data_IF_847646740599
#
_entry.id   IF_847646740599
#
_cell.length_a   1.000
_cell.length_b   1.000
_cell.length_c   1.000
_cell.angle_alpha   90.00
_cell.angle_beta   90.00
_cell.angle_gamma   90.00
#
_symmetry.space_group_name_H-M   'P 1'
#
loop_
_entity.id
_entity.type
_entity.pdbx_description
1 polymer ?
#
# COMPACT_ATOMS: atom_id res chain seq x y z
N UNK A 1 -6.66 -20.84 -66.19
CA UNK A 1 -6.82 -21.92 -64.79
C UNK A 1 -6.28 -21.24 -63.43
N UNK A 2 -7.06 -20.21 -62.82
CA UNK A 2 -6.33 -19.31 -61.59
C UNK A 2 -6.50 -19.98 -60.40
N UNK A 3 -5.12 -20.55 -59.76
CA UNK A 3 -4.67 -21.00 -58.90
C UNK A 3 -4.83 -19.56 -57.59
N UNK A 4 -5.57 -19.19 -57.20
CA UNK A 4 -5.18 -18.19 -56.35
C UNK A 4 -4.95 -19.09 -54.72
N UNK A 5 -3.62 -19.09 -54.50
CA UNK A 5 -3.10 -19.39 -52.75
C UNK A 5 -3.66 -17.89 -52.13
N UNK A 6 -4.74 -18.08 -51.47
CA UNK A 6 -4.38 -17.56 -50.07
C UNK A 6 -4.02 -17.80 -49.13
N UNK A 7 -2.59 -17.10 -48.65
CA UNK A 7 -2.21 -17.74 -47.85
C UNK A 7 -2.66 -16.66 -46.64
N UNK A 8 -3.46 -17.92 -45.23
CA UNK A 8 -4.25 -17.01 -44.45
C UNK A 8 -3.56 -16.05 -43.49
N UNK A 9 -3.92 -15.04 -43.37
CA UNK A 9 -3.42 -13.75 -42.59
C UNK A 9 -3.79 -14.23 -41.07
N UNK A 10 -3.42 -15.45 -40.61
CA UNK A 10 -3.70 -15.64 -38.97
C UNK A 10 -2.26 -16.49 -38.49
N UNK A 11 -1.60 -15.18 -38.57
CA UNK A 11 -0.14 -15.62 -37.99
C UNK A 11 0.44 -14.01 -37.71
N UNK A 12 0.31 -13.64 -36.03
CA UNK A 12 0.78 -12.68 -35.67
C UNK A 12 -0.41 -11.34 -35.44
N UNK A 13 -1.04 -12.20 -34.44
CA UNK A 13 -1.18 -10.80 -33.29
C UNK A 13 -1.64 -10.99 -31.96
N UNK A 14 -0.94 -11.88 -31.78
CA UNK A 14 -0.24 -11.89 -29.81
C UNK A 14 0.03 -10.85 -29.34
N UNK A 15 -1.18 -9.71 -28.96
CA UNK A 15 -1.09 -8.58 -28.74
C UNK A 15 -0.18 -8.88 -26.88
N UNK A 16 0.67 -8.50 -26.49
CA UNK A 16 1.24 -8.90 -25.17
C UNK A 16 0.50 -7.96 -24.40
N UNK A 17 -0.24 -9.01 -23.14
CA UNK A 17 -0.79 -8.14 -22.34
C UNK A 17 -0.32 -8.11 -21.12
N UNK A 18 0.94 -7.57 -21.13
CA UNK A 18 1.59 -7.83 -20.53
C UNK A 18 2.02 -6.47 -19.20
N UNK A 19 0.63 -5.21 -19.72
CA UNK A 19 0.73 -3.92 -19.53
C UNK A 19 0.03 -3.82 -17.93
N UNK A 20 -0.93 -4.63 -17.81
CA UNK A 20 -1.65 -3.92 -16.43
C UNK A 20 -0.88 -5.15 -15.18
N UNK A 21 0.29 -4.91 -15.11
CA UNK A 21 0.54 -4.73 -13.33
C UNK A 21 0.58 -3.31 -12.90
N UNK A 22 -1.11 -2.87 -12.53
CA UNK A 22 -1.29 -1.63 -11.96
C UNK A 22 0.01 -1.83 -11.01
N UNK A 23 0.79 -0.73 -10.90
CA UNK A 23 1.84 -0.87 -9.61
C UNK A 23 0.84 -0.77 -8.13
N UNK A 24 1.32 -1.91 -7.61
CA UNK A 24 0.50 -2.59 -6.56
C UNK A 24 1.25 -1.58 -5.30
N UNK A 25 0.35 -0.64 -5.00
CA UNK A 25 0.93 0.08 -4.31
C UNK A 25 2.08 -0.47 -3.02
N UNK A 26 2.70 0.07 -2.59
CA UNK A 26 3.62 -0.42 -2.09
C UNK A 26 3.64 -0.79 -0.22
N UNK A 27 2.65 0.21 -0.40
CA UNK A 27 2.74 0.45 1.25
C UNK A 27 1.24 0.73 1.45
N UNK A 28 0.15 1.42 0.70
CA UNK A 28 -1.14 1.06 0.71
C UNK A 28 -2.11 -0.06 0.66
N UNK A 29 -2.58 0.19 2.40
CA UNK A 29 -3.60 -1.17 2.45
C UNK A 29 -3.56 -1.28 4.38
N UNK A 30 -4.38 -2.08 4.39
CA UNK A 30 -4.74 -2.52 6.32
C UNK A 30 -3.54 -3.39 6.17
N UNK A 31 -2.76 -2.84 7.34
CA UNK A 31 -1.74 -3.90 7.85
C UNK A 31 -2.08 -3.93 9.16
N UNK A 32 -1.80 -5.59 9.87
CA UNK A 32 -2.21 -5.78 10.97
C UNK A 32 -0.97 -6.52 11.77
N UNK A 33 -0.79 -6.32 12.99
CA UNK A 33 0.72 -6.50 13.57
C UNK A 33 0.81 -6.74 15.00
N UNK A 34 1.66 -6.42 15.80
CA UNK A 34 2.02 -6.55 16.91
C UNK A 34 2.80 -5.19 17.38
N UNK A 35 2.30 -4.09 18.18
CA UNK A 35 3.16 -3.28 18.74
C UNK A 35 3.98 -3.47 20.20
N UNK A 36 4.99 -3.63 20.24
CA UNK A 36 6.02 -3.84 21.21
C UNK A 36 6.10 -2.08 21.62
N UNK A 37 5.66 -2.20 23.21
CA UNK A 37 5.64 -0.92 23.84
C UNK A 37 6.30 -0.98 25.37
N UNK A 38 6.36 -0.22 26.47
CA UNK A 38 7.14 -0.68 27.58
C UNK A 38 6.45 -1.51 28.95
N UNK A 39 4.70 -1.14 28.39
CA UNK A 39 3.83 -2.08 28.98
C UNK A 39 3.30 -3.24 28.24
N UNK A 40 4.33 -3.88 27.32
CA UNK A 40 4.39 -5.05 26.71
C UNK A 40 3.98 -4.99 25.29
N UNK A 41 3.49 -6.01 24.47
CA UNK A 41 3.29 -6.05 23.20
C UNK A 41 1.60 -6.10 23.00
N UNK A 42 0.48 -5.45 22.01
CA UNK A 42 -0.38 -5.50 21.80
C UNK A 42 -0.51 -5.59 20.17
N UNK A 43 -1.97 -6.28 20.45
CA UNK A 43 -2.26 -6.71 18.41
C UNK A 43 -2.57 -4.88 18.52
N UNK A 44 -2.18 -4.32 16.92
CA UNK A 44 -2.46 -3.16 16.40
C UNK A 44 -2.90 -3.40 14.74
N UNK A 45 -3.10 -2.36 14.30
CA UNK A 45 -3.72 -1.96 13.14
C UNK A 45 -3.16 -0.58 12.44
N UNK A 46 -2.68 -0.75 11.60
CA UNK A 46 -2.54 0.63 10.55
C UNK A 46 -3.29 0.51 9.20
N UNK A 47 -3.38 1.74 9.07
CA UNK A 47 -3.98 1.87 7.35
C UNK A 47 -3.69 2.60 7.01
N UNK A 48 -2.32 2.89 5.84
CA UNK A 48 -2.28 3.89 4.72
C UNK A 48 -3.13 3.92 3.87
N UNK A 49 -2.47 4.60 2.96
CA UNK A 49 -3.71 5.33 1.92
C UNK A 49 -2.62 6.15 1.22
N UNK A 50 -2.48 5.73 -0.41
CA UNK A 50 -1.86 7.09 -1.07
C UNK A 50 -2.81 8.19 -1.62
N UNK A 51 -2.15 9.43 -1.22
CA UNK A 51 -2.70 10.56 -1.18
C UNK A 51 -1.70 11.34 -1.83
N UNK A 52 -2.37 11.38 -3.63
CA UNK A 52 -1.11 11.84 -4.69
C UNK A 52 0.51 11.33 -4.94
N UNK A 53 1.28 12.04 -4.74
CA UNK A 53 2.78 11.44 -4.16
C UNK A 53 3.03 10.83 -3.21
N UNK A 54 2.65 10.96 -2.08
CA UNK A 54 2.95 10.66 -0.81
C UNK A 54 2.27 9.88 -0.19
N UNK A 55 2.20 9.35 1.47
CA UNK A 55 1.31 8.69 2.00
C UNK A 55 0.49 9.18 3.40
N UNK A 56 -0.85 8.98 3.61
CA UNK A 56 -0.70 9.25 4.77
C UNK A 56 -1.38 7.69 5.61
N UNK A 57 -1.52 7.97 6.69
CA UNK A 57 -1.85 6.92 7.59
C UNK A 57 -2.94 6.97 9.14
N UNK A 58 -3.24 6.08 8.97
CA UNK A 58 -3.98 6.32 10.72
C UNK A 58 -3.56 4.48 11.50
N UNK A 59 -3.26 4.62 12.61
CA UNK A 59 -2.92 3.40 13.53
C UNK A 59 -3.78 3.88 14.69
N UNK A 60 -3.97 2.26 15.56
CA UNK A 60 -4.52 2.78 16.81
C UNK A 60 -3.77 3.43 17.88
N UNK A 61 -4.87 4.44 18.75
CA UNK A 61 -4.08 5.57 19.47
C UNK A 61 -3.51 4.63 20.85
N UNK A 62 -2.86 5.02 21.71
CA UNK A 62 -2.83 4.71 23.44
C UNK A 62 -3.78 4.72 24.49
N UNK A 63 -5.03 4.58 23.70
CA UNK A 63 -6.23 4.74 24.29
C UNK A 63 -7.41 3.59 23.66
N UNK A 64 -7.67 2.47 23.98
CA UNK A 64 -8.48 1.58 23.42
C UNK A 64 -9.91 2.48 22.87
N UNK A 65 -10.15 2.09 21.33
CA UNK A 65 -11.15 2.94 20.49
C UNK A 65 -10.74 4.11 20.12
N UNK A 66 -9.60 4.70 20.21
CA UNK A 66 -8.93 5.98 19.82
C UNK A 66 -7.87 5.82 18.72
N UNK A 67 -7.90 6.41 17.71
CA UNK A 67 -6.96 6.66 16.39
C UNK A 67 -6.38 7.74 16.63
N UNK A 68 -4.98 7.53 15.60
CA UNK A 68 -4.14 8.50 15.91
C UNK A 68 -3.74 8.94 14.47
N UNK A 69 -3.64 10.13 13.52
CA UNK A 69 -3.13 9.96 12.16
C UNK A 69 -1.97 10.21 12.16
N UNK A 70 -1.12 9.40 11.30
CA UNK A 70 0.50 9.24 10.59
C UNK A 70 0.45 10.11 9.62
N UNK A 71 1.47 11.24 9.88
CA UNK A 71 1.54 12.27 9.31
C UNK A 71 3.28 12.06 8.79
N UNK A 72 3.45 12.46 7.73
CA UNK A 72 5.03 12.37 7.19
C UNK A 72 5.24 11.36 6.92
N UNK A 73 4.76 10.28 6.28
CA UNK A 73 4.82 8.96 5.98
C UNK A 73 5.95 9.02 4.50
N UNK A 74 7.30 8.55 5.28
CA UNK A 74 8.28 8.20 4.14
C UNK A 74 8.47 6.46 4.34
N UNK A 75 8.73 6.00 2.77
CA UNK A 75 8.95 4.69 2.72
C UNK A 75 10.45 4.81 1.78
N UNK A 76 11.22 4.29 2.72
CA UNK A 76 12.67 3.68 2.31
C UNK A 76 12.82 2.71 1.57
N UNK A 77 12.64 2.03 0.56
CA UNK A 77 12.79 0.34 0.37
C UNK A 77 11.75 -0.56 1.25
N UNK A 78 12.20 -0.69 2.36
CA UNK A 78 11.02 -1.38 2.88
C UNK A 78 11.30 -1.37 4.93
N UNK A 79 11.43 -0.13 4.97
CA UNK A 79 11.19 0.87 5.69
C UNK A 79 10.34 2.22 5.67
N UNK A 80 9.24 2.18 7.11
CA UNK A 80 8.03 2.94 7.06
C UNK A 80 8.24 3.90 8.12
N UNK A 81 8.66 5.37 7.84
CA UNK A 81 8.82 5.89 8.72
C UNK A 81 7.65 7.49 8.76
N UNK A 82 6.88 7.35 9.85
CA UNK A 82 5.52 8.42 10.24
C UNK A 82 5.65 9.36 11.59
N UNK A 83 5.60 9.79 11.57
CA UNK A 83 4.94 10.82 12.64
C UNK A 83 4.20 10.90 13.37
N UNK A 84 3.35 11.17 14.55
CA UNK A 84 2.12 10.79 15.29
C UNK A 84 2.15 11.37 16.68
N UNK A 85 1.30 12.68 16.32
CA UNK A 85 0.61 13.42 17.53
C UNK A 85 0.18 12.76 18.11
N UNK A 86 0.71 12.46 19.56
CA UNK A 86 0.21 11.79 20.57
C UNK A 86 -0.28 13.14 21.73
N UNK A 87 -1.55 12.91 22.08
CA UNK A 87 -1.95 13.55 23.32
C UNK A 87 -1.28 12.80 24.68
N UNK A 88 -0.55 13.10 24.72
CA UNK A 88 0.07 12.53 26.43
C UNK A 88 -0.78 13.35 27.62
N UNK A 89 -1.25 12.86 28.16
CA UNK A 89 -2.21 13.76 29.64
C UNK A 89 -1.02 14.06 30.20
N UNK A 90 -1.10 15.26 30.55
CA UNK A 90 0.12 16.45 31.35
C UNK A 90 -0.38 15.96 32.94
N UNK A 91 0.75 14.77 33.55
CA UNK A 91 0.31 14.67 34.92
C UNK A 91 0.31 16.11 35.79
#
# INVERSE_FOLDING_TARGET
MRRKLVVPAIFLLLVTLTGLAGAQDKLSGRWEGKLASPQGERPTVMIFKKNGEGYTGRSMGLRPGTEVELKDVKLDGSTVTAKADLETPRL
#
